data_IF_685371928994
#
_entry.id   IF_685371928994
#
_cell.length_a   1.000
_cell.length_b   1.000
_cell.length_c   1.000
_cell.angle_alpha   90.00
_cell.angle_beta   90.00
_cell.angle_gamma   90.00
#
_symmetry.space_group_name_H-M   'P 1'
#
loop_
_entity.id
_entity.type
_entity.pdbx_description
1 polymer ?
#
# COMPACT_ATOMS: atom_id res chain seq x y z
N UNK A 1 14.62 2.81 -29.94
CA UNK A 1 14.30 3.00 -28.77
C UNK A 1 14.67 1.97 -27.73
N UNK A 2 15.39 2.42 -26.55
CA UNK A 2 16.17 1.71 -25.79
C UNK A 2 15.51 1.25 -24.32
N UNK A 3 15.94 0.09 -23.77
CA UNK A 3 15.30 -0.56 -22.74
C UNK A 3 14.92 0.43 -21.76
N UNK A 4 14.96 1.48 -21.65
CA UNK A 4 14.53 2.90 -20.75
C UNK A 4 13.54 3.21 -20.79
N UNK A 5 13.34 3.33 -22.12
CA UNK A 5 12.19 4.37 -23.12
C UNK A 5 11.17 2.95 -23.34
N UNK A 6 11.23 2.39 -24.12
CA UNK A 6 10.11 0.64 -23.56
C UNK A 6 9.84 0.56 -22.08
N UNK A 7 10.62 0.67 -20.89
CA UNK A 7 10.17 0.67 -19.41
C UNK A 7 9.18 1.72 -19.46
N UNK A 8 9.54 2.70 -19.34
CA UNK A 8 8.62 4.18 -19.40
C UNK A 8 7.38 3.94 -20.17
N UNK A 9 7.22 3.66 -21.43
CA UNK A 9 6.18 2.96 -22.18
C UNK A 9 5.49 2.13 -22.02
N UNK A 10 5.53 1.18 -21.40
CA UNK A 10 4.93 0.19 -20.54
C UNK A 10 5.51 -0.21 -19.28
N UNK A 11 5.03 0.82 -18.55
CA UNK A 11 5.49 0.33 -17.18
C UNK A 11 5.07 -0.78 -16.39
N UNK A 12 5.27 -2.02 -16.01
CA UNK A 12 4.69 -2.87 -15.23
C UNK A 12 3.70 -2.35 -13.79
N UNK A 13 4.77 -1.03 -13.29
CA UNK A 13 4.34 -0.45 -12.27
C UNK A 13 3.66 0.69 -12.17
N UNK A 14 2.30 1.15 -11.51
CA UNK A 14 2.21 2.68 -12.04
C UNK A 14 3.03 3.60 -10.93
N UNK A 15 3.35 4.66 -11.53
CA UNK A 15 4.46 5.59 -10.39
C UNK A 15 4.17 5.68 -9.12
N UNK A 16 5.43 5.84 -8.78
CA UNK A 16 4.78 6.15 -6.95
C UNK A 16 3.92 7.05 -6.46
N UNK A 17 2.74 6.60 -5.73
CA UNK A 17 2.06 7.42 -5.14
C UNK A 17 2.82 8.18 -3.86
N UNK A 18 2.22 9.48 -3.88
CA UNK A 18 3.05 10.30 -2.96
C UNK A 18 2.59 10.05 -1.55
N UNK A 19 2.22 9.17 -1.14
CA UNK A 19 1.97 8.40 0.33
C UNK A 19 2.80 7.06 0.52
N UNK A 20 3.30 6.81 -0.54
CA UNK A 20 3.83 5.20 -0.57
C UNK A 20 4.50 4.99 0.59
N UNK A 21 5.73 5.75 1.13
CA UNK A 21 6.37 5.67 2.50
C UNK A 21 5.70 5.36 3.52
N UNK A 22 4.47 6.06 3.80
CA UNK A 22 3.51 5.96 4.45
C UNK A 22 3.10 4.12 4.89
N UNK A 23 2.44 3.75 3.64
CA UNK A 23 2.50 2.62 3.32
C UNK A 23 3.43 1.86 4.33
N UNK A 24 4.29 2.09 3.71
CA UNK A 24 5.75 1.14 4.32
C UNK A 24 5.79 1.70 5.77
N UNK A 25 6.12 2.67 5.99
CA UNK A 25 5.82 2.82 7.41
C UNK A 25 4.68 1.89 8.46
N UNK A 26 3.76 1.92 7.98
CA UNK A 26 2.71 1.13 8.57
C UNK A 26 2.81 -0.61 8.64
N UNK A 27 3.27 -1.04 7.12
CA UNK A 27 3.74 -2.02 6.91
C UNK A 27 4.75 -2.57 7.38
N UNK A 28 5.78 -2.17 7.76
CA UNK A 28 7.11 -2.48 8.56
C UNK A 28 6.42 -2.37 9.82
N UNK A 29 5.69 -1.92 10.58
CA UNK A 29 5.23 -2.18 12.18
C UNK A 29 4.08 -3.22 12.20
N UNK A 30 3.43 -4.01 10.79
CA UNK A 30 2.82 -4.85 10.54
C UNK A 30 3.34 -5.89 10.97
N UNK A 31 5.15 -5.94 10.09
CA UNK A 31 5.56 -7.17 9.77
C UNK A 31 6.76 -7.28 11.31
N UNK A 32 6.83 -6.41 11.78
CA UNK A 32 7.09 -6.59 13.01
C UNK A 32 6.25 -7.26 13.85
N UNK A 33 5.32 -7.10 14.17
CA UNK A 33 4.03 -7.90 15.03
C UNK A 33 4.21 -8.70 14.46
N UNK A 34 3.70 -9.13 13.51
CA UNK A 34 3.75 -10.46 12.67
C UNK A 34 4.53 -11.28 12.88
N UNK A 35 5.31 -11.18 12.20
CA UNK A 35 6.90 -12.04 12.23
C UNK A 35 7.86 -12.09 13.21
N UNK A 36 8.27 -10.79 13.35
CA UNK A 36 9.51 -10.97 14.56
C UNK A 36 8.97 -10.71 15.45
N UNK A 37 7.87 -10.41 15.59
CA UNK A 37 7.00 -10.77 17.38
C UNK A 37 6.34 -11.94 17.61
N UNK A 38 5.97 -12.92 16.46
CA UNK A 38 5.49 -13.92 16.01
C UNK A 38 3.94 -14.21 16.58
N UNK A 39 2.89 -13.31 16.14
CA UNK A 39 1.52 -12.43 16.47
C UNK A 39 1.05 -14.15 16.52
N UNK A 40 -0.15 -14.07 17.63
CA UNK A 40 -0.80 -15.55 17.37
C UNK A 40 -1.36 -15.20 15.65
N UNK A 41 -1.78 -16.70 15.24
CA UNK A 41 -2.81 -16.69 13.89
C UNK A 41 -3.98 -15.85 14.20
N UNK A 42 -4.58 -16.16 15.09
CA UNK A 42 -5.87 -15.66 15.74
C UNK A 42 -5.56 -13.91 15.46
N UNK A 43 -4.36 -13.41 16.10
CA UNK A 43 -4.22 -11.91 15.70
C UNK A 43 -3.91 -10.92 14.40
N UNK A 44 -3.64 -12.01 13.30
CA UNK A 44 -2.79 -11.20 11.89
C UNK A 44 -4.27 -10.53 11.63
N UNK A 45 -5.53 -11.14 11.24
CA UNK A 45 -6.24 -10.51 10.69
C UNK A 45 -6.52 -8.86 10.78
N UNK A 46 -6.91 -9.19 12.84
CA UNK A 46 -7.03 -8.11 13.16
C UNK A 46 -5.47 -7.00 13.03
N UNK A 47 -4.18 -7.08 13.28
CA UNK A 47 -3.30 -6.68 12.61
C UNK A 47 -3.55 -5.72 11.52
N UNK A 48 -3.75 -6.82 10.36
CA UNK A 48 -3.70 -6.25 9.08
C UNK A 48 -5.16 -4.97 9.17
N UNK A 49 -6.49 -5.68 9.38
CA UNK A 49 -7.23 -4.59 9.24
C UNK A 49 -7.25 -3.36 9.95
N UNK A 50 -6.44 -3.32 11.34
CA UNK A 50 -5.78 -2.08 11.96
C UNK A 50 -5.11 -1.46 10.60
N UNK A 51 -3.87 -1.71 10.57
CA UNK A 51 -3.17 -1.37 8.85
C UNK A 51 -4.01 -1.08 8.45
N UNK A 52 -4.75 -1.56 7.62
CA UNK A 52 -5.43 -1.04 6.62
C UNK A 52 -6.46 0.45 7.05
N UNK A 53 -7.00 0.56 8.13
CA UNK A 53 -7.97 1.90 8.63
C UNK A 53 -6.51 2.90 8.79
N UNK A 54 -5.52 2.53 9.71
CA UNK A 54 -4.50 3.70 9.48
C UNK A 54 -4.20 4.24 8.32
N UNK A 55 -4.21 3.21 6.86
CA UNK A 55 -3.42 4.58 5.70
C UNK A 55 -4.95 4.88 5.47
N UNK A 56 -5.82 4.47 5.28
CA UNK A 56 -7.32 4.82 4.98
C UNK A 56 -7.43 6.25 5.87
N UNK A 57 -7.44 6.15 6.86
CA UNK A 57 -7.77 7.29 7.81
C UNK A 57 -6.38 8.49 7.29
N UNK A 58 -5.46 8.19 7.19
CA UNK A 58 -4.21 9.11 6.36
C UNK A 58 -4.73 9.22 4.81
N UNK A 59 -4.87 8.55 4.23
CA UNK A 59 -5.14 8.99 3.22
C UNK A 59 -6.34 9.89 3.26
N UNK A 60 -7.69 9.71 3.60
CA UNK A 60 -8.87 10.25 3.84
C UNK A 60 -8.48 12.39 3.96
N UNK A 61 -7.73 12.17 5.42
CA UNK A 61 -7.22 13.40 5.91
C UNK A 61 -6.36 14.34 4.81
N UNK A 62 -5.00 13.37 4.37
CA UNK A 62 -4.20 14.17 3.83
C UNK A 62 -4.38 14.40 2.18
N UNK A 63 -5.36 13.72 1.45
CA UNK A 63 -5.47 13.41 0.02
C UNK A 63 -7.10 13.49 -0.60
N UNK A 64 -7.47 13.64 0.48
CA UNK A 64 -9.24 13.34 0.35
C UNK A 64 -9.85 11.91 0.21
N UNK A 65 -11.24 12.26 -0.09
CA UNK A 65 -12.03 10.67 0.12
C UNK A 65 -11.67 9.85 -1.02
N UNK A 66 -11.56 10.59 -2.23
CA UNK A 66 -11.85 10.15 -3.63
C UNK A 66 -10.58 9.17 -3.28
N UNK A 67 -9.07 9.82 -3.20
CA UNK A 67 -7.83 8.71 -3.09
C UNK A 67 -7.63 7.70 -2.38
N UNK A 68 -8.63 7.85 -0.94
CA UNK A 68 -8.81 6.43 0.24
C UNK A 68 -9.61 5.76 -0.42
N UNK A 69 -10.80 6.24 -1.18
CA UNK A 69 -11.94 5.02 -2.03
C UNK A 69 -11.22 4.36 -3.49
N UNK A 70 -10.14 5.09 -4.24
CA UNK A 70 -9.27 4.48 -4.58
C UNK A 70 -8.45 3.06 -4.34
N UNK A 71 -8.01 3.79 -3.00
CA UNK A 71 -6.85 2.80 -2.56
C UNK A 71 -7.82 1.36 -2.55
N UNK A 72 -8.86 1.84 -1.56
CA UNK A 72 -10.22 0.33 -1.15
C UNK A 72 -10.16 -0.37 -2.51
N UNK A 73 -10.08 0.41 -3.42
CA UNK A 73 -10.72 -0.51 -4.77
C UNK A 73 -9.60 -1.08 -5.46
N UNK A 74 -8.09 -0.93 -5.30
CA UNK A 74 -7.05 -1.47 -5.81
C UNK A 74 -6.84 -0.61 -6.57
N UNK A 75 -7.21 0.23 -6.98
CA UNK A 75 -6.22 1.50 -7.92
C UNK A 75 -5.17 1.43 -8.59
N UNK A 76 -4.05 1.27 -6.96
CA UNK A 76 -2.94 1.83 -7.00
C UNK A 76 -2.04 0.13 -7.05
N UNK A 77 -2.82 -1.08 -7.13
CA UNK A 77 -2.15 -2.41 -7.56
C UNK A 77 -1.45 -2.21 -9.22
N UNK A 78 -0.29 -2.97 -9.18
CA UNK A 78 0.14 -2.83 -10.35
C UNK A 78 -0.54 -3.15 -11.85
N UNK A 79 -0.02 -2.35 -12.78
CA UNK A 79 -0.75 -2.80 -14.56
C UNK A 79 -1.16 -3.87 -15.05
N UNK A 80 -0.46 -4.61 -14.86
CA UNK A 80 -0.62 -5.84 -15.48
C UNK A 80 -1.29 -7.22 -14.45
N UNK A 81 -2.01 -7.49 -15.12
CA UNK A 81 -3.02 -8.82 -15.13
C UNK A 81 -2.67 -9.81 -15.99
#
# INVERSE_FOLDING_TARGET
YGPLEQAIQNPVFRPPVAWITEWQTIMDNVWTTIIVNHASYGSIQGTLNSANQQLDSYLSTNYGSAVATAYEQGAYGPLIV
#
